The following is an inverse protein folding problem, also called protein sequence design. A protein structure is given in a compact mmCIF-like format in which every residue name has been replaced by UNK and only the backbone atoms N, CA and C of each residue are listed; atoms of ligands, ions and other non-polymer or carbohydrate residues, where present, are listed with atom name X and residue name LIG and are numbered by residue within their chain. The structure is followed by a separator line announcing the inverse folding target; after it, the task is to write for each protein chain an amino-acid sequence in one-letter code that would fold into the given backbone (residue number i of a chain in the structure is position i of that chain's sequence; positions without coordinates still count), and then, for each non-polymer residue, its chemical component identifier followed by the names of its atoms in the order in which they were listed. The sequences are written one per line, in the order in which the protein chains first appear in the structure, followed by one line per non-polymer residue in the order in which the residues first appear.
data_IF_720159067308
#
_entry.id   IF_720159067308
#
_cell.length_a   1.000
_cell.length_b   1.000
_cell.length_c   1.000
_cell.angle_alpha   90.00
_cell.angle_beta   90.00
_cell.angle_gamma   90.00
#
_symmetry.space_group_name_H-M   'P 1'
#
loop_
_entity.id
_entity.type
_entity.pdbx_description
1 polymer ?
#
# COMPACT_ATOMS: atom_id res chain seq x y z
N UNK A 1 -6.80 -15.55 -8.78
CA UNK A 1 -6.84 -17.11 -8.33
C UNK A 1 -8.66 -17.08 -8.40
N UNK A 2 -9.13 -18.04 -8.31
CA UNK A 2 -10.48 -17.94 -8.32
C UNK A 2 -10.62 -18.97 -6.87
N UNK A 3 -11.64 -19.31 -6.08
CA UNK A 3 -11.68 -19.83 -5.21
C UNK A 3 -12.21 -21.23 -5.42
N UNK A 4 -11.46 -22.23 -4.59
CA UNK A 4 -11.52 -23.63 -4.96
C UNK A 4 -13.14 -24.15 -4.30
N UNK A 5 -14.09 -23.57 -3.48
CA UNK A 5 -14.85 -23.58 -3.03
C UNK A 5 -15.59 -22.39 -2.49
N UNK A 6 -16.98 -21.98 -2.36
CA UNK A 6 -17.58 -20.97 -1.86
C UNK A 6 -17.87 -19.74 -3.58
N UNK A 7 -18.21 -18.60 -3.31
CA UNK A 7 -18.47 -17.58 -4.17
C UNK A 7 -17.83 -16.40 -3.72
N UNK A 8 -16.80 -16.24 -4.60
CA UNK A 8 -16.38 -14.44 -4.67
C UNK A 8 -17.42 -13.43 -5.44
N UNK A 9 -17.88 -12.48 -4.76
CA UNK A 9 -18.80 -11.83 -5.29
C UNK A 9 -18.22 -10.20 -5.45
N UNK A 10 -18.20 -9.24 -6.48
CA UNK A 10 -17.99 -7.86 -6.40
C UNK A 10 -18.68 -7.20 -7.56
N UNK A 11 -18.81 -6.03 -7.08
CA UNK A 11 -19.73 -4.56 -8.23
C UNK A 11 -18.79 -4.87 -9.46
N UNK A 12 -19.46 -4.49 -10.49
CA UNK A 12 -18.74 -4.78 -11.78
C UNK A 12 -18.09 -3.38 -12.22
N UNK A 13 -18.41 -2.52 -11.18
CA UNK A 13 -17.67 -1.25 -11.21
C UNK A 13 -16.75 -0.88 -10.10
N UNK A 14 -16.48 -1.94 -9.56
CA UNK A 14 -15.20 -1.72 -8.67
C UNK A 14 -13.90 -1.52 -8.91
N UNK A 15 -13.06 -0.73 -8.64
CA UNK A 15 -12.18 -0.62 -8.83
C UNK A 15 -10.81 -0.55 -7.89
N UNK A 16 -9.94 -1.47 -8.06
CA UNK A 16 -9.42 -1.72 -6.96
C UNK A 16 -7.80 -1.37 -7.07
N UNK A 17 -6.83 -0.58 -6.78
CA UNK A 17 -5.55 -0.36 -6.43
C UNK A 17 -4.45 -1.36 -5.86
N UNK A 18 -3.97 -1.73 -6.47
CA UNK A 18 -2.79 -2.46 -5.86
C UNK A 18 -1.34 -1.93 -6.05
N UNK A 19 -1.07 -2.54 -4.54
CA UNK A 19 0.58 -1.90 -4.26
C UNK A 19 0.95 -3.75 -3.61
N UNK A 20 1.91 -4.31 -4.06
CA UNK A 20 2.43 -5.48 -3.94
C UNK A 20 4.06 -5.53 -3.41
N UNK A 21 4.05 -5.94 -2.70
CA UNK A 21 6.04 -6.11 -2.79
C UNK A 21 6.72 -6.53 -4.38
N UNK A 22 6.26 -6.88 -5.25
CA UNK A 22 6.96 -7.37 -6.56
C UNK A 22 5.84 -6.21 -7.49
N UNK A 23 5.51 -5.27 -7.23
CA UNK A 23 5.02 -4.13 -7.98
C UNK A 23 6.18 -3.97 -9.19
N UNK A 24 7.37 -3.80 -8.56
CA UNK A 24 8.64 -3.33 -9.45
C UNK A 24 8.78 -3.88 -10.68
N UNK A 25 8.17 -5.38 -10.72
CA UNK A 25 7.94 -6.09 -11.90
C UNK A 25 6.93 -6.16 -12.97
N UNK A 26 6.26 -5.35 -12.63
CA UNK A 26 5.06 -4.20 -13.46
C UNK A 26 5.45 -3.52 -14.13
N UNK A 27 6.57 -2.77 -13.35
CA UNK A 27 7.05 -1.52 -14.18
C UNK A 27 7.63 -1.63 -15.53
N UNK A 28 7.43 -0.90 -16.49
CA UNK A 28 8.46 -0.82 -17.71
C UNK A 28 9.36 0.03 -17.63
N UNK A 29 10.55 -0.58 -17.54
CA UNK A 29 11.72 -0.09 -16.85
C UNK A 29 12.71 0.96 -17.61
N UNK A 30 12.38 0.51 -19.12
CA UNK A 30 13.09 1.38 -20.00
C UNK A 30 12.49 2.83 -20.39
N UNK A 31 11.60 3.50 -20.33
CA UNK A 31 10.85 4.45 -19.71
C UNK A 31 10.73 5.07 -18.91
N UNK A 32 10.57 6.72 -18.78
CA UNK A 32 10.26 7.54 -18.07
C UNK A 32 9.27 7.51 -17.08
N UNK A 33 9.49 7.91 -16.17
CA UNK A 33 8.01 7.98 -15.24
C UNK A 33 6.78 8.86 -15.39
N UNK A 34 7.03 9.99 -16.85
CA UNK A 34 6.22 11.06 -17.23
C UNK A 34 6.00 9.86 -18.41
N UNK A 35 6.40 9.42 -19.53
CA UNK A 35 6.29 8.47 -20.27
C UNK A 35 4.99 7.06 -19.88
N UNK A 36 5.46 6.29 -19.12
CA UNK A 36 5.03 5.64 -18.28
C UNK A 36 3.10 5.73 -17.62
N UNK A 37 3.57 6.95 -16.97
CA UNK A 37 2.13 7.45 -16.68
C UNK A 37 1.08 7.69 -17.84
N UNK A 38 1.88 8.25 -19.08
CA UNK A 38 0.86 8.49 -20.37
C UNK A 38 0.77 7.45 -20.80
N UNK A 39 1.35 6.73 -21.25
CA UNK A 39 1.00 5.36 -21.80
C UNK A 39 0.16 4.13 -21.28
N UNK A 40 0.10 4.00 -19.92
CA UNK A 40 -0.56 3.88 -18.72
C UNK A 40 -2.21 4.40 -18.75
N UNK A 41 -2.30 5.78 -19.37
CA UNK A 41 -3.39 6.45 -19.26
C UNK A 41 -3.64 7.46 -19.83
N UNK A 42 -3.88 6.51 -21.02
CA UNK A 42 -4.02 7.73 -22.76
C UNK A 42 -4.90 8.11 -23.04
N UNK A 43 -6.18 7.58 -22.26
CA UNK A 43 -7.57 8.84 -22.65
C UNK A 43 -7.97 9.69 -20.84
N UNK A 44 -6.49 10.05 -20.16
CA UNK A 44 -6.71 10.52 -19.10
C UNK A 44 -6.83 11.94 -19.39
N UNK A 45 -6.66 12.59 -20.59
CA UNK A 45 -6.92 13.68 -21.08
C UNK A 45 -5.57 14.90 -19.97
N UNK A 46 -4.62 14.10 -19.49
CA UNK A 46 -3.62 14.78 -18.74
C UNK A 46 -2.45 15.15 -19.51
N UNK A 47 -1.71 16.74 -19.65
CA UNK A 47 -0.39 16.55 -20.51
C UNK A 47 0.62 16.30 -19.65
N UNK A 48 1.88 16.24 -20.02
CA UNK A 48 3.26 16.01 -19.82
C UNK A 48 3.11 16.91 -18.64
N UNK A 49 3.29 17.97 -18.51
CA UNK A 49 3.31 18.61 -17.13
C UNK A 49 2.34 18.81 -16.22
N UNK A 50 0.81 18.02 -16.64
CA UNK A 50 0.37 17.73 -15.47
C UNK A 50 0.40 16.53 -14.59
N UNK A 51 1.55 15.53 -15.90
CA UNK A 51 1.79 13.79 -15.41
C UNK A 51 2.67 14.53 -13.89
N UNK A 52 4.15 15.61 -14.66
CA UNK A 52 4.96 15.65 -13.87
C UNK A 52 4.49 16.37 -12.21
N UNK A 53 3.36 17.59 -12.49
CA UNK A 53 2.84 17.79 -10.90
C UNK A 53 2.40 16.57 -10.42
N UNK A 54 1.44 15.72 -10.97
CA UNK A 54 1.32 14.20 -10.46
C UNK A 54 2.10 13.77 -9.27
N UNK A 55 3.68 13.25 -10.25
CA UNK A 55 4.96 12.52 -9.79
C UNK A 55 5.32 13.43 -8.88
N UNK A 56 5.50 14.53 -9.02
CA UNK A 56 5.82 15.91 -7.78
C UNK A 56 5.06 15.58 -6.54
N UNK A 57 3.70 15.66 -6.44
CA UNK A 57 2.78 15.42 -5.72
C UNK A 57 3.18 14.30 -4.56
N UNK A 58 4.00 13.22 -5.27
CA UNK A 58 4.18 12.16 -4.51
C UNK A 58 5.56 11.97 -4.09
N UNK A 59 6.43 13.15 -4.11
CA UNK A 59 7.43 12.90 -3.71
C UNK A 59 8.93 12.94 -4.25
N UNK A 60 8.34 12.64 -5.81
CA UNK A 60 9.25 12.56 -6.95
C UNK A 60 9.78 13.59 -7.55
N UNK A 61 11.33 14.02 -7.44
CA UNK A 61 12.08 15.27 -7.59
C UNK A 61 12.17 15.01 -9.11
N UNK A 62 11.90 16.92 -9.63
CA UNK A 62 11.71 17.09 -11.09
C UNK A 62 12.73 16.52 -11.99
N UNK A 63 14.13 16.27 -11.31
CA UNK A 63 14.91 15.58 -12.06
C UNK A 63 14.78 14.11 -12.53
N UNK A 64 14.15 13.61 -11.58
CA UNK A 64 13.93 12.03 -11.81
C UNK A 64 12.51 11.48 -12.97
N UNK A 65 11.79 13.01 -13.05
CA UNK A 65 10.97 12.73 -14.16
C UNK A 65 10.86 12.03 -15.58
N UNK A 66 12.19 12.74 -15.81
CA UNK A 66 12.61 12.10 -17.51
C UNK A 66 13.48 11.56 -17.36
N UNK A 67 14.41 10.68 -16.07
CA UNK A 67 15.25 9.68 -15.98
C UNK A 67 14.82 7.92 -16.14
N UNK A 68 15.00 7.58 -16.93
CA UNK A 68 14.69 5.98 -17.17
C UNK A 68 14.50 5.22 -15.72
N UNK A 69 13.24 4.71 -15.43
CA UNK A 69 12.96 4.12 -14.38
C UNK A 69 13.50 3.20 -13.73
N UNK A 70 14.29 2.35 -14.56
CA UNK A 70 15.39 1.17 -14.34
C UNK A 70 16.58 2.21 -13.54
N UNK A 71 16.68 3.31 -13.73
CA UNK A 71 18.04 4.21 -12.65
C UNK A 71 17.32 4.70 -11.85
N UNK A 72 16.06 4.80 -11.36
CA UNK A 72 15.54 5.09 -9.86
C UNK A 72 15.44 4.08 -8.72
N UNK A 73 15.66 4.62 -7.40
CA UNK A 73 15.68 3.62 -6.32
C UNK A 73 14.20 3.20 -6.35
N UNK A 74 14.39 2.33 -5.36
CA UNK A 74 13.33 1.24 -4.83
C UNK A 74 12.30 2.43 -4.39
N UNK A 75 12.55 3.66 -3.52
CA UNK A 75 11.71 4.08 -3.05
C UNK A 75 11.01 5.08 -4.33
N UNK A 76 11.71 5.33 -4.77
CA UNK A 76 11.60 6.40 -6.01
C UNK A 76 10.79 5.84 -7.07
N UNK A 77 10.99 4.16 -7.04
CA UNK A 77 9.79 3.60 -7.98
C UNK A 77 8.37 3.23 -7.49
N UNK A 78 8.69 3.22 -6.15
CA UNK A 78 7.31 3.09 -4.98
C UNK A 78 6.42 4.38 -5.83
N UNK A 79 7.14 5.71 -5.24
CA UNK A 79 6.76 6.93 -5.27
C UNK A 79 5.60 6.68 -6.84
N UNK A 80 6.13 6.32 -8.08
CA UNK A 80 5.41 6.62 -9.79
C UNK A 80 4.77 5.57 -9.40
N UNK A 81 4.45 4.04 -8.64
CA UNK A 81 3.38 3.08 -8.38
C UNK A 81 2.09 4.10 -7.77
N UNK A 82 2.59 4.67 -6.81
CA UNK A 82 1.84 5.15 -6.18
C UNK A 82 0.94 6.86 -7.24
N UNK A 83 1.48 7.21 -7.64
CA UNK A 83 1.36 8.34 -8.54
C UNK A 83 0.19 7.58 -9.24
N UNK A 84 0.28 6.42 -10.14
CA UNK A 84 -0.22 5.23 -11.11
C UNK A 84 -1.81 4.92 -10.77
N UNK A 85 -1.48 4.53 -9.55
CA UNK A 85 -2.05 4.06 -8.39
C UNK A 85 -3.19 5.14 -8.58
N UNK A 86 -3.13 6.20 -7.75
CA UNK A 86 -4.21 7.49 -7.58
C UNK A 86 -4.25 7.89 -9.36
N UNK A 87 -3.99 7.67 -10.21
CA UNK A 87 -4.61 8.37 -11.56
C UNK A 87 -5.83 7.25 -11.71
N UNK A 88 -5.76 5.97 -11.50
CA UNK A 88 -6.68 5.06 -11.59
C UNK A 88 -7.89 5.49 -10.82
N UNK A 89 -8.29 6.22 -9.78
CA UNK A 89 -8.88 6.29 -8.83
C UNK A 89 -10.03 4.70 -8.37
N UNK A 90 -9.21 4.36 -7.51
CA UNK A 90 -9.77 3.23 -6.94
C UNK A 90 -10.30 3.17 -5.87
N UNK A 91 -11.42 2.62 -5.91
CA UNK A 91 -12.85 2.37 -4.45
C UNK A 91 -11.70 1.78 -3.92
N UNK A 92 -11.08 0.85 -3.54
CA UNK A 92 -10.06 -0.29 -2.63
C UNK A 92 -8.78 -0.32 -3.17
N UNK A 93 -7.80 0.37 -1.53
CA UNK A 93 -6.71 0.10 -2.24
C UNK A 93 -6.65 -1.08 -1.10
N UNK A 94 -5.38 -1.94 -2.00
CA UNK A 94 -4.68 -3.20 -1.53
C UNK A 94 -3.46 -3.15 -0.96
N UNK A 95 -2.85 -2.77 -0.38
CA UNK A 95 -1.72 -2.77 0.17
C UNK A 95 -0.70 -3.89 1.06
N UNK A 96 -0.27 -3.96 -0.12
CA UNK A 96 0.58 -5.30 0.50
C UNK A 96 2.22 -5.23 0.52
N UNK A 97 2.58 -5.06 2.18
CA UNK A 97 3.99 -4.70 2.50
C UNK A 97 4.17 -3.27 2.11
N UNK A 98 3.09 -2.19 2.31
CA UNK A 98 3.94 -0.69 1.48
C UNK A 98 5.10 0.40 2.00
N UNK A 99 5.36 -0.11 3.27
CA UNK A 99 6.80 0.61 3.80
C UNK A 99 8.18 0.17 2.97
N UNK A 100 7.70 -1.27 2.37
CA UNK A 100 9.06 -1.85 1.99
C UNK A 100 9.27 -0.61 0.63
N UNK A 101 11.24 -0.29 0.91
CA UNK A 101 11.59 0.79 0.05
C UNK A 101 11.07 2.37 0.02
N UNK A 102 10.36 2.46 1.28
CA UNK A 102 10.10 3.82 1.64
C UNK A 102 11.17 4.58 2.93
N UNK A 103 11.31 5.49 2.88
CA UNK A 103 12.34 6.04 4.02
C UNK A 103 10.92 6.63 5.17
N UNK A 104 11.18 6.79 6.09
CA UNK A 104 10.25 7.35 7.16
C UNK A 104 9.45 8.19 6.81
N UNK A 105 9.98 8.88 6.32
CA UNK A 105 8.69 10.54 5.79
C UNK A 105 7.70 10.34 4.81
N UNK A 106 8.26 9.17 3.79
CA UNK A 106 7.14 8.51 3.22
C UNK A 106 6.24 7.58 3.77
N UNK A 107 6.66 7.06 4.21
CA UNK A 107 5.58 6.08 5.28
C UNK A 107 4.74 6.96 6.10
N UNK A 108 5.63 8.30 6.91
CA UNK A 108 4.35 9.03 7.21
C UNK A 108 3.05 9.71 6.34
N UNK A 109 3.61 10.12 5.38
CA UNK A 109 3.05 10.63 4.07
C UNK A 109 1.93 9.68 3.70
N UNK A 110 2.31 8.28 3.75
CA UNK A 110 1.36 6.98 3.48
C UNK A 110 0.41 7.29 4.17
N UNK A 111 0.30 6.90 5.55
CA UNK A 111 -0.40 7.50 6.79
C UNK A 111 -1.29 8.53 6.36
N UNK A 112 -0.97 9.18 6.35
CA UNK A 112 -1.57 10.61 6.20
C UNK A 112 -2.55 10.55 5.27
N UNK A 113 -2.39 9.84 4.08
CA UNK A 113 -2.82 9.69 2.52
C UNK A 113 -3.58 8.73 2.78
N UNK A 114 -3.48 7.60 3.73
CA UNK A 114 -5.00 6.86 4.18
C UNK A 114 -5.87 7.61 4.82
N UNK A 115 -5.29 8.24 6.07
CA UNK A 115 -6.68 8.92 6.78
C UNK A 115 -7.84 9.20 6.17
N UNK A 116 -7.00 9.95 5.19
CA UNK A 116 -7.72 11.27 4.12
C UNK A 116 -8.47 10.41 2.96
N UNK A 117 -8.16 9.05 3.02
CA UNK A 117 -8.60 8.58 1.42
C UNK A 117 -10.50 7.79 2.11
N UNK A 118 -11.21 8.63 1.24
CA UNK A 118 -12.71 8.21 1.24
C UNK A 118 -13.04 6.84 0.80
N UNK A 119 -12.20 6.40 0.33
CA UNK A 119 -12.06 4.58 -0.08
C UNK A 119 -12.26 3.58 0.75
N UNK A 120 -12.01 2.29 0.72
CA UNK A 120 -11.45 1.18 1.37
C UNK A 120 -10.58 0.90 1.65
N UNK A 121 -9.87 0.74 2.42
CA UNK A 121 -8.06 0.41 2.24
C UNK A 121 -7.89 -0.72 2.79
N UNK A 122 -7.29 -1.88 2.56
CA UNK A 122 -6.92 -3.08 3.46
C UNK A 122 -5.06 -2.93 2.85
N UNK A 123 -4.94 -3.08 4.39
CA UNK A 123 -3.43 -2.97 4.84
C UNK A 123 -3.02 -4.34 5.18
N UNK A 124 -1.34 -4.85 4.54
CA UNK A 124 -0.69 -5.98 5.27
C UNK A 124 0.53 -5.37 5.30
N UNK A 125 0.77 -4.97 6.98
CA UNK A 125 2.30 -4.68 7.12
C UNK A 125 2.92 -5.24 7.86
N UNK A 126 4.27 -5.50 8.56
CA UNK A 126 5.08 -5.55 9.60
C UNK A 126 5.14 -4.13 10.36
N UNK A 127 5.26 -3.36 9.86
CA UNK A 127 5.61 -1.48 10.31
C UNK A 127 4.26 -1.22 11.31
N UNK A 128 4.87 -1.52 12.48
CA UNK A 128 3.68 -1.07 13.92
C UNK A 128 3.47 0.37 13.67
N UNK A 129 4.10 1.39 13.17
CA UNK A 129 4.16 2.70 13.36
C UNK A 129 3.13 3.11 12.12
N UNK A 130 3.25 2.23 11.35
CA UNK A 130 1.96 2.29 10.33
C UNK A 130 0.47 2.24 10.63
N UNK A 131 0.95 1.24 11.10
CA UNK A 131 -0.45 0.20 11.73
C UNK A 131 -1.11 0.77 13.18
N UNK A 132 -0.04 1.46 14.13
CA UNK A 132 -0.69 2.03 14.78
C UNK A 132 -1.59 3.36 14.55
N UNK A 133 -0.91 3.90 13.28
CA UNK A 133 -1.39 5.05 13.17
C UNK A 133 -2.66 5.21 12.15
N UNK A 134 -2.69 4.24 11.16
CA UNK A 134 -3.94 3.87 10.16
C UNK A 134 -5.15 3.64 11.32
N UNK A 135 -4.79 2.52 12.17
CA UNK A 135 -5.45 1.99 13.66
C UNK A 135 -6.00 3.03 14.35
N UNK A 136 -5.54 3.87 14.81
CA UNK A 136 -5.97 4.67 15.66
C UNK A 136 -7.37 4.95 15.97
N UNK A 137 -8.35 4.63 14.81
CA UNK A 137 -10.03 5.39 14.61
C UNK A 137 -10.37 3.51 14.57
N UNK A 138 -10.61 3.73 15.89
CA UNK A 138 -11.58 2.29 15.87
C UNK A 138 -13.03 1.88 15.55
N UNK A 139 -13.23 3.06 14.92
CA UNK A 139 -15.09 2.99 14.42
C UNK A 139 -14.80 2.49 12.84
N UNK A 140 -13.30 3.33 12.61
CA UNK A 140 -12.93 3.02 11.18
C UNK A 140 -11.94 2.07 10.38
N UNK A 141 -11.46 1.37 11.60
CA UNK A 141 -10.49 0.21 11.15
C UNK A 141 -10.84 -0.88 12.15
N UNK A 142 -10.73 -2.20 11.40
CA UNK A 142 -10.76 -3.39 11.80
C UNK A 142 -9.38 -4.26 11.76
N UNK A 143 -9.41 -5.00 12.64
CA UNK A 143 -7.92 -5.72 13.03
C UNK A 143 -8.24 -6.93 12.51
N UNK A 144 -7.74 -7.96 11.57
CA UNK A 144 -7.89 -9.57 10.79
C UNK A 144 -7.35 -10.47 11.11
N UNK A 145 -7.12 -11.18 11.90
CA UNK A 145 -6.06 -12.66 12.23
C UNK A 145 -6.14 -13.76 10.71
N UNK A 146 -5.00 -13.93 10.61
CA UNK A 146 -5.13 -15.25 9.46
C UNK A 146 -4.19 -16.38 10.34
N UNK A 147 -4.89 -17.25 11.19
CA UNK A 147 -4.45 -18.62 11.40
C UNK A 147 -4.66 -19.76 11.21
N UNK A 148 -4.36 -20.55 11.00
CA UNK A 148 -5.07 -22.07 10.59
C UNK A 148 -5.42 -22.23 9.41
N UNK A 149 -5.59 -21.72 8.37
CA UNK A 149 -6.14 -21.54 7.53
C UNK A 149 -7.68 -20.35 7.16
N UNK A 150 -7.79 -20.48 8.47
CA UNK A 150 -8.94 -19.01 8.74
C UNK A 150 -8.38 -17.62 8.65
N UNK A 151 -9.80 -16.89 8.76
CA UNK A 151 -9.62 -15.29 8.77
C UNK A 151 -10.88 -15.03 10.08
N UNK A 152 -10.36 -14.69 11.15
CA UNK A 152 -11.19 -14.07 11.96
C UNK A 152 -10.80 -12.61 12.28
N UNK A 153 -11.60 -11.51 12.99
CA UNK A 153 -11.88 -10.25 13.30
C UNK A 153 -11.40 -9.95 15.06
N UNK A 154 -10.59 -9.36 14.79
CA UNK A 154 -10.17 -9.58 16.42
C UNK A 154 -11.44 -7.93 17.05
N UNK A 155 -11.20 -8.78 18.23
CA UNK A 155 -12.19 -7.64 19.62
C UNK A 155 -11.60 -7.10 20.54
N UNK A 156 -10.68 -6.09 19.49
CA UNK A 156 -10.03 -5.13 20.21
C UNK A 156 -9.79 -3.88 18.92
N UNK A 157 -8.77 -3.11 19.69
CA UNK A 157 -7.92 -2.48 18.74
C UNK A 157 -6.98 -2.74 18.20
N UNK A 158 -5.66 -1.86 17.57
CA UNK A 158 -4.49 -2.62 17.12
C UNK A 158 -3.15 -2.58 18.22
N UNK A 159 -3.04 -1.76 19.16
CA UNK A 159 -2.61 -1.57 20.53
C UNK A 159 -3.00 -3.02 21.26
N UNK A 160 -4.16 -3.15 21.61
CA UNK A 160 -4.74 -4.08 22.53
C UNK A 160 -3.85 -5.66 21.78
N UNK A 161 -3.92 -5.67 20.62
CA UNK A 161 -3.78 -7.29 19.75
C UNK A 161 -2.04 -7.23 19.48
N UNK A 162 -1.31 -6.06 19.60
CA UNK A 162 0.21 -5.90 19.98
C UNK A 162 0.53 -6.31 21.11
N UNK A 163 -0.24 -5.73 22.31
CA UNK A 163 0.34 -6.04 23.53
C UNK A 163 0.00 -7.46 23.63
N UNK A 164 -1.06 -8.21 23.11
CA UNK A 164 -0.69 -9.38 23.94
C UNK A 164 -0.12 -10.29 22.44
N UNK A 165 0.24 -10.13 21.32
CA UNK A 165 0.98 -10.92 20.66
C UNK A 165 2.29 -10.94 21.23
N UNK A 166 3.08 -9.70 21.91
CA UNK A 166 4.17 -9.22 22.54
C UNK A 166 4.62 -10.28 23.99
N UNK A 167 3.04 -10.20 24.69
CA UNK A 167 3.04 -10.88 26.15
C UNK A 167 3.15 -12.59 25.38
N UNK A 168 2.48 -13.15 24.80
CA UNK A 168 2.62 -14.52 24.11
C UNK A 168 4.03 -15.15 23.49
N UNK A 169 4.49 -14.01 22.67
CA UNK A 169 5.93 -14.36 22.41
C UNK A 169 6.85 -14.36 23.55
N UNK A 170 7.03 -13.71 24.69
CA UNK A 170 7.52 -13.79 25.94
C UNK A 170 7.52 -14.95 26.72
N UNK A 171 6.17 -15.37 26.84
CA UNK A 171 5.74 -16.36 27.13
C UNK A 171 6.28 -17.96 26.94
N UNK A 172 6.30 -17.90 24.99
CA UNK A 172 7.17 -19.04 24.89
C UNK A 172 8.49 -19.27 24.98
N UNK A 173 9.23 -17.55 25.00
CA UNK A 173 10.67 -17.79 25.27
C UNK A 173 10.75 -17.87 26.64
N UNK A 174 9.97 -17.83 27.69
CA UNK A 174 10.86 -18.15 28.98
C UNK A 174 10.51 -19.89 28.98
N UNK A 175 9.27 -19.92 28.36
CA UNK A 175 9.54 -21.71 28.55
C UNK A 175 10.34 -22.57 27.93
N UNK A 176 10.71 -22.11 26.79
CA UNK A 176 11.86 -22.87 26.06
C UNK A 176 13.13 -22.20 26.67
N UNK A 177 13.65 -21.43 27.71
CA UNK A 177 14.72 -21.52 28.41
C UNK A 177 14.46 -22.28 30.02
N UNK A 178 13.24 -23.15 29.93
CA UNK A 178 13.25 -23.78 31.04
C UNK A 178 13.79 -26.06 30.92
#
# INVERSE_FOLDING_TARGET
IEPTMGDSRRSQKLRIGRYAQHFVDVLTLDVTPVMYLMEKFPDSGYRVEQMRAKLGKFGLSGHHHMQPIVKLSGGQKARVVFAAISLSKPHILLLDEPTNHLDMQSVDALADAIETYEGGVVIISHDSRLLSRVCEDEERSEVWIVEDGQLETYDGDFEDYRDELVKEINEELDEDDE
#
